data_IF_949123396030
#
_entry.id   IF_949123396030
#
_cell.length_a   1.000
_cell.length_b   1.000
_cell.length_c   1.000
_cell.angle_alpha   90.00
_cell.angle_beta   90.00
_cell.angle_gamma   90.00
#
_symmetry.space_group_name_H-M   'P 1'
#
loop_
_entity.id
_entity.type
_entity.pdbx_description
1 polymer ?
#
# COMPACT_ATOMS: atom_id res chain seq x y z
N UNK A 1 -10.55 17.78 1.01
CA UNK A 1 -11.98 16.61 0.48
C UNK A 1 -11.22 16.90 -1.18
N UNK A 2 -10.76 15.89 -2.29
CA UNK A 2 -10.31 15.88 -3.17
C UNK A 2 -11.58 16.09 -4.38
N UNK A 3 -11.68 17.04 -5.04
CA UNK A 3 -13.17 17.40 -6.11
C UNK A 3 -12.74 16.73 -7.28
N UNK A 4 -11.52 16.14 -7.44
CA UNK A 4 -11.39 15.76 -8.90
C UNK A 4 -11.64 14.27 -9.23
N UNK A 5 -12.17 13.42 -8.18
CA UNK A 5 -12.73 12.19 -8.37
C UNK A 5 -14.45 12.30 -8.91
N UNK A 6 -15.07 13.23 -8.60
CA UNK A 6 -16.32 12.84 -9.24
C UNK A 6 -16.71 13.34 -10.71
N UNK A 7 -15.92 14.01 -11.29
CA UNK A 7 -15.96 14.02 -12.88
C UNK A 7 -15.92 12.66 -13.70
N UNK A 8 -15.51 11.93 -13.09
CA UNK A 8 -15.27 10.52 -14.05
C UNK A 8 -16.31 9.21 -13.36
N UNK A 9 -17.12 9.43 -12.82
CA UNK A 9 -18.15 8.29 -12.24
C UNK A 9 -17.33 6.84 -11.49
N UNK A 10 -15.84 7.19 -11.57
CA UNK A 10 -15.03 6.08 -11.06
C UNK A 10 -15.35 6.06 -9.87
N UNK A 11 -15.57 5.43 -8.98
CA UNK A 11 -15.10 5.03 -7.63
C UNK A 11 -13.99 4.36 -7.55
N UNK A 12 -13.10 5.45 -6.78
CA UNK A 12 -11.07 4.54 -6.34
C UNK A 12 -12.20 3.53 -5.96
N UNK A 13 -11.00 2.34 -6.07
CA UNK A 13 -11.42 1.13 -5.50
C UNK A 13 -10.97 0.92 -4.57
N UNK A 14 -12.05 0.58 -3.66
CA UNK A 14 -11.65 0.74 -2.47
C UNK A 14 -10.57 -0.29 -1.72
N UNK A 15 -10.41 -1.05 -2.43
CA UNK A 15 -8.98 -2.58 -1.80
C UNK A 15 -7.64 -1.57 -2.27
N UNK A 16 -7.89 -1.05 -3.55
CA UNK A 16 -6.50 -0.16 -3.82
C UNK A 16 -6.01 1.07 -3.16
N UNK A 17 -7.22 1.50 -3.00
CA UNK A 17 -7.08 2.36 -1.51
C UNK A 17 -6.61 2.30 -0.63
N UNK A 18 -6.83 1.13 -0.10
CA UNK A 18 -6.73 0.20 1.42
C UNK A 18 -5.36 0.68 1.58
N UNK A 19 -4.84 -0.41 0.01
CA UNK A 19 -3.64 -0.81 -0.12
C UNK A 19 -2.37 0.02 0.00
N UNK A 20 -2.70 1.09 -0.35
CA UNK A 20 -2.09 2.34 -0.39
C UNK A 20 -1.50 3.16 0.60
N UNK A 21 -2.64 3.21 1.58
CA UNK A 21 -2.80 3.41 2.96
C UNK A 21 -1.96 2.43 3.43
N UNK A 22 -2.34 1.45 3.41
CA UNK A 22 -1.54 0.10 4.45
C UNK A 22 -0.09 0.76 4.20
N UNK A 23 0.71 0.24 2.87
CA UNK A 23 1.75 0.93 2.54
C UNK A 23 2.73 1.74 3.57
N UNK A 24 1.99 3.39 2.96
CA UNK A 24 2.02 4.33 4.46
C UNK A 24 2.14 3.78 5.75
N UNK A 25 1.05 3.26 6.31
CA UNK A 25 0.74 2.78 7.71
C UNK A 25 2.25 1.68 8.00
N UNK A 26 2.61 1.13 7.28
CA UNK A 26 3.34 -0.06 7.35
C UNK A 26 4.82 0.64 7.38
N UNK A 27 5.50 1.24 6.03
CA UNK A 27 6.40 2.27 6.57
C UNK A 27 6.57 3.12 7.30
N UNK A 28 5.93 4.02 8.32
CA UNK A 28 5.64 5.00 8.98
C UNK A 28 5.67 4.21 10.77
N UNK A 29 4.99 2.70 10.80
CA UNK A 29 4.73 1.71 11.61
C UNK A 29 6.02 1.32 11.94
N UNK A 30 6.84 0.98 11.44
CA UNK A 30 8.24 0.08 11.35
C UNK A 30 9.54 1.27 10.79
N UNK A 31 9.26 2.57 11.33
CA UNK A 31 10.22 3.21 10.63
C UNK A 31 10.98 3.41 9.60
N UNK A 32 10.53 3.12 8.35
CA UNK A 32 11.55 3.17 7.38
C UNK A 32 11.21 4.49 6.51
N UNK A 33 12.18 4.91 6.24
CA UNK A 33 12.85 5.71 4.96
C UNK A 33 12.05 5.56 3.54
N UNK A 34 11.40 6.40 2.69
CA UNK A 34 10.61 6.30 1.60
C UNK A 34 12.24 5.42 0.57
N UNK A 35 13.27 5.56 0.83
CA UNK A 35 14.00 4.76 -0.47
C UNK A 35 14.09 3.38 0.23
N UNK A 36 14.56 3.07 1.58
CA UNK A 36 14.01 1.64 2.54
C UNK A 36 13.06 0.95 2.20
N UNK A 37 11.69 1.43 2.01
CA UNK A 37 10.52 0.81 1.43
C UNK A 37 10.44 0.71 0.12
N UNK A 38 11.02 1.60 -0.54
CA UNK A 38 11.08 1.14 -2.08
C UNK A 38 12.05 0.26 -2.12
N UNK A 39 13.23 -0.26 -1.52
CA UNK A 39 13.76 -1.11 -2.06
C UNK A 39 13.08 -2.36 -1.54
N UNK A 40 12.51 -2.38 -0.48
CA UNK A 40 11.53 -3.64 -0.07
C UNK A 40 10.65 -4.00 -0.97
N UNK A 41 9.88 -2.93 -1.11
CA UNK A 41 9.09 -3.39 -2.41
C UNK A 41 9.69 -3.47 -3.75
N UNK A 42 10.78 -3.52 -3.87
CA UNK A 42 11.66 -3.42 -5.25
C UNK A 42 11.24 -2.38 -6.22
N UNK A 43 10.64 -1.69 -5.76
CA UNK A 43 9.93 -0.71 -7.26
C UNK A 43 11.28 0.31 -7.12
N UNK A 44 10.88 1.64 -7.99
CA UNK A 44 11.73 2.85 -8.00
C UNK A 44 10.89 3.38 -6.74
N UNK A 45 11.84 4.93 -6.63
CA UNK A 45 11.36 5.68 -5.21
C UNK A 45 10.05 6.39 -5.50
N UNK A 46 9.84 6.47 -7.28
CA UNK A 46 8.86 7.46 -7.92
C UNK A 46 7.57 6.83 -7.46
N UNK A 47 7.72 5.34 -7.58
CA UNK A 47 6.25 4.42 -7.92
C UNK A 47 5.85 4.04 -6.35
N UNK A 48 6.87 4.66 -5.61
CA UNK A 48 6.34 4.30 -3.92
C UNK A 48 5.66 5.36 -3.38
N UNK A 49 5.97 6.41 -4.09
CA UNK A 49 5.58 8.13 -3.61
C UNK A 49 4.32 7.99 -4.67
N UNK A 50 4.23 7.64 -5.52
CA UNK A 50 2.87 7.42 -6.14
C UNK A 50 1.88 6.23 -5.46
N UNK A 51 2.25 5.50 -5.24
CA UNK A 51 1.20 4.08 -4.31
C UNK A 51 0.66 5.20 -2.94
N UNK A 52 2.21 5.73 -2.24
CA UNK A 52 1.64 6.22 -0.84
C UNK A 52 0.52 7.61 -0.89
N UNK A 53 0.37 8.29 -2.24
CA UNK A 53 -0.16 9.57 -2.57
C UNK A 53 -1.93 8.58 -2.84
N UNK A 54 -1.51 7.39 -3.12
CA UNK A 54 -3.45 6.94 -3.50
C UNK A 54 -3.47 6.36 -4.70
N UNK A 55 -2.02 6.47 -5.70
CA UNK A 55 -2.24 6.25 -7.00
C UNK A 55 -0.82 5.13 -7.58
N UNK A 56 -2.10 3.70 -7.77
CA UNK A 56 -1.56 2.58 -8.19
C UNK A 56 -1.06 2.43 -9.37
N UNK A 57 0.17 2.61 -9.71
CA UNK A 57 0.57 2.16 -11.56
C UNK A 57 -0.41 1.05 -11.98
N UNK A 58 -1.04 1.17 -13.22
CA UNK A 58 -1.73 -0.23 -13.47
C UNK A 58 -1.21 -1.27 -14.54
N UNK A 59 0.33 -1.35 -13.80
CA UNK A 59 0.91 -2.53 -14.25
C UNK A 59 1.75 -2.68 -13.04
N UNK A 60 1.33 -2.90 -11.39
CA UNK A 60 2.13 -3.60 -10.34
C UNK A 60 2.55 -4.75 -10.30
N UNK A 61 3.55 -5.66 -10.60
CA UNK A 61 3.86 -6.64 -10.95
C UNK A 61 3.43 -7.48 -9.13
N UNK A 62 3.05 -8.49 -9.14
CA UNK A 62 2.63 -9.31 -8.51
C UNK A 62 3.50 -10.01 -7.27
N UNK A 63 5.19 -9.29 -7.54
CA UNK A 63 6.00 -10.10 -6.99
C UNK A 63 5.99 -8.62 -5.78
N UNK A 64 5.39 -7.65 -5.77
CA UNK A 64 5.48 -6.49 -5.01
C UNK A 64 4.57 -7.40 -4.12
N UNK A 65 3.80 -7.81 -4.17
CA UNK A 65 2.79 -8.21 -3.08
C UNK A 65 3.27 -9.22 -1.93
N UNK A 66 4.07 -10.27 -2.84
CA UNK A 66 4.98 -11.52 -2.11
C UNK A 66 5.89 -10.94 -1.64
N UNK A 67 6.68 -9.47 -2.11
CA UNK A 67 7.54 -9.38 -1.48
C UNK A 67 7.41 -8.72 -0.07
N UNK A 68 6.37 -7.79 -0.28
CA UNK A 68 5.67 -7.27 1.13
C UNK A 68 5.05 -8.32 1.96
N UNK A 69 4.21 -9.03 1.45
CA UNK A 69 3.48 -10.25 2.53
C UNK A 69 5.13 -11.22 3.03
N UNK A 70 6.16 -11.29 2.63
CA UNK A 70 6.58 -12.29 3.31
C UNK A 70 7.60 -11.06 3.92
N UNK A 71 8.13 -10.06 3.33
CA UNK A 71 8.85 -9.26 4.60
C UNK A 71 8.45 -8.71 5.72
N UNK A 72 6.35 -8.79 5.57
CA UNK A 72 6.19 -8.25 7.15
C UNK A 72 5.58 -9.23 7.45
N UNK A 73 5.90 -10.10 6.90
CA UNK A 73 5.41 -11.86 7.91
C UNK A 73 3.41 -11.58 7.76
N UNK A 74 2.86 -11.50 6.73
CA UNK A 74 1.46 -11.32 6.55
C UNK A 74 1.24 -12.26 5.45
N UNK A 75 -0.75 -11.99 5.27
CA UNK A 75 -0.85 -12.49 4.06
C UNK A 75 -0.79 -11.30 2.91
N UNK A 76 -1.08 -11.61 1.85
CA UNK A 76 -0.97 -10.87 0.16
C UNK A 76 -2.80 -10.01 1.10
N UNK A 77 -3.60 -10.98 0.98
CA UNK A 77 -4.86 -10.58 1.32
C UNK A 77 -5.06 -9.30 2.56
N UNK A 78 -4.11 -9.10 3.66
CA UNK A 78 -3.79 -8.32 5.01
C UNK A 78 -3.88 -6.99 4.07
N UNK A 79 -2.80 -6.90 2.92
CA UNK A 79 -2.54 -5.93 2.30
C UNK A 79 -3.46 -4.98 2.32
N UNK A 80 -4.84 -5.07 1.90
CA UNK A 80 -6.22 -4.96 1.33
C UNK A 80 -7.22 -4.47 2.24
N UNK A 81 -6.92 -5.09 3.19
CA UNK A 81 -8.17 -4.84 4.77
C UNK A 81 -7.23 -3.62 5.50
N UNK A 82 -7.75 -2.93 6.05
CA UNK A 82 -7.49 -1.70 7.28
C UNK A 82 -6.47 -2.57 8.17
N UNK A 83 -5.37 -1.90 7.82
CA UNK A 83 -4.18 -2.39 9.31
C UNK A 83 -4.42 -1.32 10.37
N UNK A 84 -4.83 -1.58 11.59
CA UNK A 84 -4.62 -0.43 12.53
C UNK A 84 -6.18 0.42 12.16
N UNK A 85 -7.14 -0.23 12.97
CA UNK A 85 -7.95 -0.03 14.39
C UNK A 85 -8.84 -0.97 14.56
N UNK A 86 -7.87 -1.68 15.62
CA UNK A 86 -8.85 -3.36 16.35
C UNK A 86 -8.21 -4.46 16.02
N UNK A 87 -7.41 -4.77 16.94
CA UNK A 87 -7.53 -6.73 17.68
C UNK A 87 -6.02 -7.14 16.92
N UNK A 88 -5.76 -7.94 17.46
CA UNK A 88 -4.38 -8.64 17.83
C UNK A 88 -4.32 -9.81 16.27
N UNK A 89 -3.13 -9.61 15.67
CA UNK A 89 -3.06 -10.83 14.70
C UNK A 89 -2.52 -11.85 15.45
N UNK A 90 -2.74 -12.99 15.19
CA UNK A 90 -1.90 -14.36 16.26
C UNK A 90 -0.83 -14.60 15.80
N UNK A 91 -0.31 -14.81 16.88
CA UNK A 91 1.24 -15.58 16.91
C UNK A 91 1.33 -17.04 16.66
#
# INVERSE_FOLDING_TARGET
>A
MDFIVEVLGMKPDKELYQFCKNIFFLRKKYGYSQNQMASIMKVSLHTLQRIESGDVPNRLLVDVFTHLASFFNCRISDLFIPMGEGEEYFG
#
